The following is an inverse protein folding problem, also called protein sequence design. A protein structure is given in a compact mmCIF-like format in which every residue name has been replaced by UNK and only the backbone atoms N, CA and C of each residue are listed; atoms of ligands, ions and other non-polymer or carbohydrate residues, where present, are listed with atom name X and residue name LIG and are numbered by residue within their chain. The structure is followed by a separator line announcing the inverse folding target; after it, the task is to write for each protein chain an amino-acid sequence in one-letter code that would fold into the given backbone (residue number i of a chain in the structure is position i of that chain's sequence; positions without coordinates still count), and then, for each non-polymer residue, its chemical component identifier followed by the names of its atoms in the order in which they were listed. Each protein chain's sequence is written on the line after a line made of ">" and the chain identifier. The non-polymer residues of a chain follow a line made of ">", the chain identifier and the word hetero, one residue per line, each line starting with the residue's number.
data_IF_352414311872
#
_entry.id   IF_352414311872
#
_cell.length_a   1.000
_cell.length_b   1.000
_cell.length_c   1.000
_cell.angle_alpha   90.00
_cell.angle_beta   90.00
_cell.angle_gamma   90.00
#
_symmetry.space_group_name_H-M   'P 1'
#
loop_
_entity.id
_entity.type
_entity.pdbx_description
1 polymer ?
#
# COMPACT_ATOMS: atom_id res chain seq x y z
N UNK A 1 -27.37 22.53 26.68
CA UNK A 1 -26.79 21.17 26.39
C UNK A 1 -25.15 21.13 25.98
N UNK A 2 -24.38 20.94 27.16
CA UNK A 2 -22.91 21.21 26.99
C UNK A 2 -22.42 19.69 27.07
N UNK A 3 -21.43 19.14 26.15
CA UNK A 3 -20.75 18.05 26.20
C UNK A 3 -19.59 17.97 27.33
N UNK A 4 -19.64 16.75 27.86
CA UNK A 4 -18.73 16.97 28.79
C UNK A 4 -17.37 15.74 28.63
N UNK A 5 -16.13 16.58 28.54
CA UNK A 5 -15.14 15.91 28.24
C UNK A 5 -14.61 14.96 29.45
N UNK A 6 -14.01 14.00 28.88
CA UNK A 6 -13.26 13.24 30.65
C UNK A 6 -11.83 13.86 30.12
N UNK A 7 -11.44 13.71 31.84
CA UNK A 7 -10.18 14.08 31.86
C UNK A 7 -9.02 13.03 31.58
N UNK A 8 -7.63 13.57 31.41
CA UNK A 8 -6.94 12.68 30.84
C UNK A 8 -6.13 12.40 32.76
N UNK A 9 -5.62 11.31 32.43
CA UNK A 9 -4.97 11.02 33.92
C UNK A 9 -3.33 11.01 33.42
N UNK A 10 -2.51 11.99 34.63
CA UNK A 10 -1.38 12.22 34.09
C UNK A 10 -0.68 11.03 34.96
N UNK A 11 0.30 10.48 34.17
CA UNK A 11 1.40 9.35 34.25
C UNK A 11 2.51 9.99 35.75
N UNK A 12 2.56 9.00 36.48
CA UNK A 12 3.19 9.90 37.80
C UNK A 12 4.76 8.80 37.70
N UNK A 13 5.98 9.80 37.52
CA UNK A 13 7.32 9.02 37.83
C UNK A 13 7.46 8.95 39.06
N UNK A 14 7.60 7.96 39.53
CA UNK A 14 8.09 7.27 41.04
C UNK A 14 9.70 7.17 40.75
N UNK A 15 10.67 7.48 40.55
CA UNK A 15 12.00 6.88 40.59
C UNK A 15 12.54 5.66 41.51
N UNK A 16 13.53 5.49 41.11
CA UNK A 16 14.51 4.22 41.91
C UNK A 16 15.68 4.49 41.22
N UNK A 17 16.81 4.82 42.16
CA UNK A 17 18.46 4.98 42.15
C UNK A 17 18.55 3.61 42.56
N UNK A 18 20.08 3.94 42.51
CA UNK A 18 21.31 3.05 42.43
C UNK A 18 21.38 1.73 42.77
N UNK A 19 21.89 0.94 41.60
CA UNK A 19 23.39 -0.07 42.15
C UNK A 19 23.92 0.16 40.95
N UNK A 20 25.43 0.49 41.15
CA UNK A 20 26.27 0.32 40.49
C UNK A 20 27.59 -0.66 41.04
N UNK A 21 27.91 -1.34 39.79
CA UNK A 21 28.65 -2.33 39.76
C UNK A 21 28.89 -3.50 38.30
N UNK A 22 30.22 -3.36 38.08
CA UNK A 22 31.20 -4.08 37.10
C UNK A 22 30.46 -4.68 35.85
N UNK A 23 30.58 -4.34 34.57
CA UNK A 23 31.66 -5.24 33.57
C UNK A 23 32.16 -4.46 32.58
N UNK A 24 33.37 -4.73 32.52
CA UNK A 24 34.31 -4.19 31.77
C UNK A 24 33.80 -4.48 30.14
N UNK A 25 34.85 -3.52 29.34
CA UNK A 25 35.43 -3.04 27.84
C UNK A 25 34.89 -4.26 27.32
N UNK A 26 34.06 -4.44 26.01
CA UNK A 26 33.90 -4.67 24.99
C UNK A 26 33.86 -4.02 23.93
N UNK A 27 35.42 -4.03 23.29
CA UNK A 27 35.97 -3.28 22.08
C UNK A 27 34.75 -3.28 20.91
N UNK A 28 34.70 -1.97 20.10
CA UNK A 28 34.61 -2.00 18.78
C UNK A 28 34.41 -3.07 18.30
N UNK A 29 33.02 -3.37 17.53
CA UNK A 29 32.47 -3.98 16.40
C UNK A 29 31.64 -2.86 16.01
N UNK A 30 31.98 -1.98 15.64
CA UNK A 30 31.76 -1.11 13.96
C UNK A 30 32.04 -1.97 13.15
N UNK A 31 31.16 -2.79 13.21
CA UNK A 31 31.28 -3.43 11.70
C UNK A 31 30.54 -2.84 10.72
N UNK A 32 31.45 -1.72 9.85
CA UNK A 32 30.77 -1.22 8.73
C UNK A 32 30.83 -3.08 7.88
N UNK A 33 28.90 -3.29 7.55
CA UNK A 33 28.69 -4.22 6.78
C UNK A 33 28.98 -2.97 5.46
N UNK A 34 30.28 -3.52 4.84
CA UNK A 34 30.57 -2.79 3.36
C UNK A 34 29.53 -3.77 2.66
N UNK A 35 28.78 -2.80 1.80
CA UNK A 35 27.62 -3.10 1.10
C UNK A 35 28.10 -3.34 0.09
N UNK A 36 28.23 -5.29 -0.24
CA UNK A 36 29.04 -5.72 -1.39
C UNK A 36 28.87 -4.42 -2.80
N UNK A 37 29.85 -4.74 -3.42
CA UNK A 37 29.97 -3.53 -4.74
C UNK A 37 29.24 -3.63 -5.91
N UNK A 38 27.86 -4.69 -6.25
CA UNK A 38 27.31 -5.27 -7.10
C UNK A 38 25.71 -5.21 -7.08
N UNK A 39 25.30 -4.56 -5.40
CA UNK A 39 23.42 -4.48 -5.75
C UNK A 39 23.28 -3.45 -6.62
N UNK A 40 23.47 -3.92 -7.88
CA UNK A 40 22.89 -2.52 -9.20
C UNK A 40 21.73 -2.55 -8.63
N UNK A 41 21.22 -1.15 -8.53
CA UNK A 41 19.70 -0.34 -8.10
C UNK A 41 18.93 -1.18 -9.08
N UNK A 42 17.41 -1.22 -8.87
CA UNK A 42 16.83 -1.90 -9.28
C UNK A 42 16.31 -1.15 -10.38
N UNK A 43 16.40 -2.15 -11.73
CA UNK A 43 16.30 -1.04 -12.88
C UNK A 43 14.72 -1.05 -12.81
N UNK A 44 14.45 0.53 -13.05
CA UNK A 44 13.06 1.40 -12.98
C UNK A 44 12.08 1.03 -14.16
N UNK A 45 11.09 -0.09 -14.62
CA UNK A 45 10.77 -0.27 -16.43
C UNK A 45 9.68 1.20 -16.25
N UNK A 46 10.34 1.80 -17.29
CA UNK A 46 9.96 2.73 -17.96
C UNK A 46 9.17 2.52 -19.22
N UNK A 47 8.76 1.05 -19.72
CA UNK A 47 8.33 1.10 -20.85
C UNK A 47 6.97 1.42 -21.15
N UNK A 48 7.20 1.99 -22.48
CA UNK A 48 5.39 2.65 -22.48
C UNK A 48 4.40 1.72 -22.45
N UNK A 49 3.49 1.45 -21.56
CA UNK A 49 2.17 0.87 -21.75
C UNK A 49 0.93 0.63 -23.06
N UNK A 50 1.12 0.51 -24.22
CA UNK A 50 0.08 0.66 -25.00
C UNK A 50 -1.44 0.88 -24.67
N UNK A 51 -2.05 2.19 -24.94
CA UNK A 51 -2.75 2.07 -24.56
C UNK A 51 -4.15 1.24 -25.48
N UNK A 52 -4.98 0.47 -24.67
CA UNK A 52 -6.06 -0.52 -24.93
C UNK A 52 -7.10 -0.17 -25.08
N UNK A 53 -7.85 -0.01 -25.73
CA UNK A 53 -9.57 0.13 -25.66
C UNK A 53 -9.88 -1.47 -25.70
N UNK A 54 -10.26 -2.21 -24.97
CA UNK A 54 -11.44 -2.91 -24.96
C UNK A 54 -12.71 -3.02 -25.12
N UNK A 55 -12.92 -1.70 -25.05
CA UNK A 55 -14.63 -1.29 -24.76
C UNK A 55 -15.28 -1.83 -23.26
N UNK A 56 -16.15 -0.75 -22.82
CA UNK A 56 -16.51 -1.23 -21.61
C UNK A 56 -17.66 -2.32 -21.62
N UNK A 57 -18.15 -3.23 -21.08
CA UNK A 57 -18.89 -3.86 -20.49
C UNK A 57 -20.12 -3.54 -19.70
N UNK A 58 -19.36 -2.06 -18.87
CA UNK A 58 -20.57 -1.77 -17.73
C UNK A 58 -21.64 -1.01 -18.10
N UNK A 59 -22.63 -0.84 -17.35
CA UNK A 59 -23.66 0.29 -18.13
C UNK A 59 -23.52 2.13 -18.13
N UNK A 60 -23.68 2.54 -18.89
CA UNK A 60 -24.20 3.57 -19.59
C UNK A 60 -23.87 4.49 -18.30
N UNK A 61 -23.04 5.44 -17.60
CA UNK A 61 -23.15 6.38 -16.76
C UNK A 61 -23.27 5.41 -15.96
N UNK A 62 -22.19 4.53 -15.38
CA UNK A 62 -21.62 3.78 -14.30
C UNK A 62 -21.43 4.59 -13.41
N UNK A 63 -20.56 5.81 -13.34
CA UNK A 63 -19.58 6.62 -12.74
C UNK A 63 -21.13 7.33 -11.92
N UNK A 64 -21.82 7.43 -12.29
CA UNK A 64 -23.21 8.44 -11.60
C UNK A 64 -23.72 7.52 -10.56
N UNK A 65 -23.23 6.41 -9.89
CA UNK A 65 -23.68 5.84 -9.09
C UNK A 65 -23.49 6.15 -7.72
N UNK A 66 -23.77 5.92 -6.55
CA UNK A 66 -23.12 5.38 -5.21
C UNK A 66 -21.90 4.48 -5.51
N UNK A 67 -20.52 4.77 -5.04
CA UNK A 67 -19.24 4.24 -4.71
C UNK A 67 -19.23 3.72 -3.09
N UNK A 68 -18.85 2.84 -3.24
CA UNK A 68 -18.11 2.12 -1.96
C UNK A 68 -16.14 2.21 -1.77
N UNK A 69 -15.79 3.44 -0.79
CA UNK A 69 -14.35 3.36 -0.78
C UNK A 69 -13.77 2.45 -0.10
N UNK A 70 -12.73 1.08 -0.45
CA UNK A 70 -12.54 -0.22 0.24
C UNK A 70 -10.93 -0.37 0.65
N UNK A 71 -10.83 -0.16 2.24
CA UNK A 71 -9.43 -0.32 2.38
C UNK A 71 -9.17 -1.96 2.38
N UNK A 72 -9.01 -2.58 1.24
CA UNK A 72 -8.35 -4.04 0.90
C UNK A 72 -8.19 -4.75 2.48
N UNK A 73 -6.82 -4.12 3.09
CA UNK A 73 -6.73 -4.68 3.76
C UNK A 73 -7.57 -5.01 5.49
N UNK A 74 -8.88 -4.59 5.63
CA UNK A 74 -9.63 -4.54 6.31
C UNK A 74 -10.76 -4.79 5.92
N UNK A 75 -11.16 -5.25 4.70
CA UNK A 75 -12.27 -5.29 4.63
C UNK A 75 -12.19 -7.26 4.64
N UNK A 76 -11.67 -8.10 3.81
CA UNK A 76 -12.17 -9.50 3.97
C UNK A 76 -10.39 -10.14 3.11
N UNK A 77 -10.36 -11.19 3.88
CA UNK A 77 -9.54 -12.01 4.05
C UNK A 77 -9.43 -13.39 3.58
N UNK A 78 -8.90 -14.10 2.48
CA UNK A 78 -9.77 -15.07 1.82
C UNK A 78 -8.59 -16.67 2.55
N UNK A 79 -6.99 -16.06 2.82
CA UNK A 79 -6.29 -17.38 3.50
C UNK A 79 -5.76 -17.07 4.79
N UNK A 80 -6.40 -16.39 5.74
CA UNK A 80 -6.35 -16.73 7.26
C UNK A 80 -5.22 -16.07 7.58
N UNK A 81 -4.43 -15.07 6.96
CA UNK A 81 -3.76 -14.74 7.39
C UNK A 81 -3.64 -13.16 8.51
N UNK A 82 -5.04 -13.12 8.52
CA UNK A 82 -4.97 -11.62 9.12
C UNK A 82 -5.33 -10.12 8.12
N UNK A 83 -4.81 -10.50 7.51
CA UNK A 83 -5.09 -8.94 6.19
C UNK A 83 -5.97 -9.49 5.02
N UNK A 84 -6.84 -8.87 4.65
CA UNK A 84 -7.82 -8.76 3.48
C UNK A 84 -7.14 -8.35 2.36
N UNK A 85 -7.44 -9.08 1.36
CA UNK A 85 -7.09 -9.54 -0.06
C UNK A 85 -7.77 -9.13 -1.28
N UNK A 86 -7.23 -9.52 -2.41
CA UNK A 86 -8.06 -9.23 -3.41
C UNK A 86 -9.36 -10.33 -3.90
N UNK A 87 -8.33 -11.30 -3.43
CA UNK A 87 -9.70 -12.92 -3.70
C UNK A 87 -11.31 -12.25 -2.56
N UNK A 88 -10.55 -12.11 -1.79
CA UNK A 88 -11.65 -12.02 -0.42
C UNK A 88 -12.51 -11.03 -0.39
N UNK A 89 -11.76 -9.70 -1.26
CA UNK A 89 -13.11 -8.67 -1.75
C UNK A 89 -13.67 -9.59 -2.88
N UNK A 90 -13.05 -9.85 -3.71
CA UNK A 90 -14.04 -10.28 -4.96
C UNK A 90 -14.89 -11.34 -4.36
N UNK A 91 -14.80 -12.44 -3.20
CA UNK A 91 -16.00 -13.00 -2.58
C UNK A 91 -16.94 -12.06 -1.97
N UNK A 92 -16.85 -10.88 -1.72
CA UNK A 92 -17.70 -9.87 -1.46
C UNK A 92 -18.68 -9.30 -2.55
N UNK A 93 -18.38 -9.71 -3.65
CA UNK A 93 -18.73 -8.69 -4.78
C UNK A 93 -20.41 -8.74 -4.86
N UNK A 94 -20.86 -9.92 -4.57
CA UNK A 94 -22.78 -10.41 -4.81
C UNK A 94 -23.21 -9.60 -3.48
N UNK A 95 -22.50 -9.19 -2.23
CA UNK A 95 -23.15 -8.32 -1.54
C UNK A 95 -23.23 -7.07 -1.68
N UNK A 96 -21.70 -6.47 -2.43
CA UNK A 96 -22.06 -4.74 -3.08
C UNK A 96 -22.38 -4.80 -4.32
N UNK A 97 -22.82 -5.86 -4.37
CA UNK A 97 -23.89 -6.03 -5.70
C UNK A 97 -25.61 -5.63 -5.39
N UNK A 98 -25.67 -6.97 -4.17
CA UNK A 98 -27.06 -6.57 -3.60
C UNK A 98 -27.13 -5.25 -3.04
N UNK A 99 -26.52 -4.61 -2.01
CA UNK A 99 -25.88 -3.37 -1.10
C UNK A 99 -26.57 -1.98 -2.21
N UNK A 100 -26.24 -2.41 -3.45
CA UNK A 100 -26.50 -1.73 -4.81
C UNK A 100 -25.37 -0.46 -5.08
N UNK A 101 -24.33 -0.63 -4.82
CA UNK A 101 -23.33 0.06 -5.18
C UNK A 101 -22.87 -0.06 -7.01
N UNK A 102 -22.62 1.03 -7.78
CA UNK A 102 -22.21 0.90 -9.20
C UNK A 102 -20.82 1.33 -8.99
N UNK A 103 -19.76 1.26 -8.10
CA UNK A 103 -18.36 1.30 -8.14
C UNK A 103 -17.57 1.27 -6.67
N UNK A 104 -16.73 0.45 -7.37
CA UNK A 104 -15.56 0.68 -5.89
C UNK A 104 -14.90 1.38 -6.09
N UNK A 105 -13.80 1.97 -5.32
CA UNK A 105 -12.62 3.21 -5.17
C UNK A 105 -11.60 2.01 -4.26
N UNK A 106 -10.69 1.43 -4.57
CA UNK A 106 -9.85 0.85 -3.71
C UNK A 106 -8.94 2.28 -3.44
N UNK A 107 -8.40 1.88 -1.84
CA UNK A 107 -7.19 2.82 -1.61
C UNK A 107 -6.16 1.83 -2.33
N UNK A 108 -4.64 2.31 -2.16
CA UNK A 108 -3.84 2.10 -2.58
C UNK A 108 -3.16 0.39 -3.02
N UNK A 109 -3.44 -0.27 -4.31
CA UNK A 109 -3.24 -1.57 -3.90
C UNK A 109 -1.75 -1.99 -4.56
N UNK A 110 -1.08 -1.30 -4.69
CA UNK A 110 0.73 -1.11 -5.03
C UNK A 110 1.45 -1.67 -4.39
N UNK A 111 2.64 -2.20 -4.74
CA UNK A 111 3.57 -2.83 -3.74
C UNK A 111 4.06 -1.45 -3.00
N UNK A 112 4.49 -1.22 -1.84
CA UNK A 112 4.89 0.00 -0.85
C UNK A 112 5.68 -0.60 0.13
N UNK A 113 5.73 0.51 0.46
CA UNK A 113 6.79 0.19 1.83
C UNK A 113 5.99 0.85 2.58
N UNK A 114 5.31 0.15 3.52
CA UNK A 114 4.25 -0.31 4.58
C UNK A 114 4.98 0.70 5.89
N UNK A 115 3.63 1.65 6.63
CA UNK A 115 4.05 2.96 7.48
C UNK A 115 2.78 3.50 7.06
N UNK A 116 2.15 3.75 5.94
CA UNK A 116 1.29 4.74 5.25
C UNK A 116 0.08 4.24 4.38
N UNK A 117 -0.46 3.30 4.64
CA UNK A 117 -1.10 2.55 4.61
C UNK A 117 -1.53 2.34 2.59
N UNK A 118 -0.39 2.01 2.15
CA UNK A 118 0.22 2.08 0.55
C UNK A 118 0.29 2.88 0.15
N UNK A 119 0.32 4.20 0.52
CA UNK A 119 0.41 5.67 -0.19
C UNK A 119 2.25 5.83 0.00
N UNK A 120 3.05 5.30 0.55
CA UNK A 120 4.41 5.08 -0.13
C UNK A 120 4.51 3.89 -1.25
N UNK A 121 4.56 4.20 -2.17
CA UNK A 121 4.92 3.01 -3.39
C UNK A 121 5.70 2.97 -3.65
N UNK A 122 6.33 1.67 -3.36
CA UNK A 122 7.93 1.15 -4.37
C UNK A 122 7.89 1.17 -5.84
N UNK A 123 6.98 0.16 -5.98
CA UNK A 123 6.44 -0.34 -7.36
C UNK A 123 5.04 -0.19 -8.36
N UNK A 124 4.83 0.74 -9.09
CA UNK A 124 3.67 1.15 -9.42
C UNK A 124 3.07 0.28 -10.15
N UNK A 125 3.75 -0.79 -10.71
CA UNK A 125 3.73 -1.94 -11.71
C UNK A 125 3.24 -2.79 -11.44
N UNK A 126 3.06 -3.11 -9.83
CA UNK A 126 3.12 -4.45 -9.03
C UNK A 126 2.07 -4.34 -7.79
N UNK A 127 0.87 -5.50 -7.44
CA UNK A 127 0.23 -5.15 -6.73
C UNK A 127 1.09 -5.61 -5.55
N UNK A 128 0.49 -5.07 -4.27
CA UNK A 128 1.45 -5.51 -2.67
C UNK A 128 1.23 -7.12 -2.70
N UNK A 129 2.24 -7.52 -2.46
CA UNK A 129 2.33 -8.71 -2.27
C UNK A 129 1.11 -9.69 -1.29
N UNK A 130 0.98 -9.08 -0.07
CA UNK A 130 -0.17 -8.69 0.56
C UNK A 130 -1.62 -9.02 0.40
N UNK A 131 -1.28 -8.26 -1.11
CA UNK A 131 -3.29 -8.45 -1.37
C UNK A 131 -3.54 -9.37 -2.80
N UNK A 132 -1.94 -10.08 -3.30
CA UNK A 132 -2.07 -11.22 -4.44
C UNK A 132 -1.40 -10.57 -5.27
N UNK A 133 -1.93 -10.67 -6.41
CA UNK A 133 -0.97 -10.39 -7.57
C UNK A 133 -1.92 -9.79 -8.53
N UNK A 134 -1.38 -9.44 -9.82
CA UNK A 134 -1.85 -8.88 -10.54
C UNK A 134 -3.57 -9.96 -11.77
N UNK A 135 -2.89 -11.20 -11.65
CA UNK A 135 -3.88 -12.25 -11.91
C UNK A 135 -5.17 -12.21 -11.16
N UNK A 136 -4.85 -11.72 -9.78
CA UNK A 136 -6.30 -11.44 -9.07
C UNK A 136 -6.98 -10.34 -8.99
N UNK A 137 -6.02 -9.10 -9.51
CA UNK A 137 -7.06 -8.14 -9.79
C UNK A 137 -7.63 -7.61 -11.03
N UNK A 138 -7.04 -8.61 -12.16
CA UNK A 138 -7.69 -9.03 -13.33
C UNK A 138 -8.92 -9.86 -13.33
N UNK A 139 -9.47 -10.86 -12.34
CA UNK A 139 -10.19 -11.20 -11.27
C UNK A 139 -11.20 -10.49 -10.96
N UNK A 140 -10.52 -9.67 -10.36
CA UNK A 140 -11.53 -8.45 -9.28
C UNK A 140 -12.10 -7.72 -10.55
N UNK A 141 -11.59 -7.33 -11.48
CA UNK A 141 -12.55 -6.42 -12.61
C UNK A 141 -12.98 -7.14 -13.00
N UNK A 142 -12.57 -8.55 -13.84
CA UNK A 142 -13.69 -8.90 -14.49
C UNK A 142 -15.19 -9.21 -13.86
N UNK A 143 -14.96 -9.56 -12.62
CA UNK A 143 -16.51 -10.09 -11.95
C UNK A 143 -16.81 -8.93 -11.22
N UNK A 144 -16.54 -7.96 -11.17
CA UNK A 144 -16.77 -7.36 -10.82
C UNK A 144 -17.94 -6.35 -11.85
N UNK A 145 -16.90 -6.02 -13.18
CA UNK A 145 -17.69 -5.70 -14.35
C UNK A 145 -18.96 -6.56 -13.99
N UNK A 146 -18.84 -8.10 -14.25
CA UNK A 146 -20.12 -9.03 -14.56
C UNK A 146 -21.38 -8.58 -13.91
N UNK A 147 -21.31 -7.73 -12.71
CA UNK A 147 -22.13 -7.70 -11.81
C UNK A 147 -22.49 -6.02 -11.80
N UNK A 148 -22.09 -5.06 -13.41
CA UNK A 148 -22.47 -3.84 -13.53
C UNK A 148 -21.52 -2.98 -12.55
N UNK A 149 -20.58 -3.29 -11.61
CA UNK A 149 -19.67 -2.69 -10.93
C UNK A 149 -18.41 -2.03 -11.19
N UNK A 150 -18.13 -0.81 -11.50
CA UNK A 150 -17.04 0.09 -11.57
C UNK A 150 -16.07 -0.21 -10.95
N UNK A 151 -14.23 -0.46 -11.27
CA UNK A 151 -13.56 -0.29 -10.62
C UNK A 151 -12.50 0.92 -10.57
N UNK A 152 -12.19 2.07 -9.55
CA UNK A 152 -10.99 2.82 -9.55
C UNK A 152 -9.97 2.61 -8.89
N UNK A 153 -9.35 2.95 -8.84
CA UNK A 153 -7.92 2.95 -7.61
C UNK A 153 -7.35 4.43 -7.34
N UNK A 154 -6.78 4.44 -6.13
CA UNK A 154 -6.15 5.47 -6.08
C UNK A 154 -5.11 5.05 -6.85
N UNK A 155 -4.27 6.24 -7.45
CA UNK A 155 -3.05 6.06 -8.46
C UNK A 155 -2.13 7.45 -7.67
N UNK A 156 -1.19 7.16 -6.90
CA UNK A 156 -0.36 8.34 -5.98
C UNK A 156 0.59 9.00 -7.01
N UNK A 157 0.65 9.96 -7.70
CA UNK A 157 1.51 9.95 -8.53
C UNK A 157 2.14 11.39 -8.30
N UNK A 158 1.86 12.26 -7.05
CA UNK A 158 2.96 13.42 -6.55
C UNK A 158 3.76 12.82 -6.00
N UNK A 159 4.28 11.29 -5.27
CA UNK A 159 5.38 11.17 -4.22
C UNK A 159 5.31 9.59 -4.86
N UNK A 160 6.31 9.19 -4.15
CA UNK A 160 6.40 7.76 -4.16
C UNK A 160 7.72 7.35 -2.72
N UNK A 161 7.83 6.17 -2.43
CA UNK A 161 8.31 5.97 -0.89
C UNK A 161 10.03 6.20 -1.14
N UNK A 162 10.48 6.70 -0.21
CA UNK A 162 12.28 6.75 0.18
C UNK A 162 12.76 5.46 -0.64
N UNK A 163 12.28 4.72 -0.37
CA UNK A 163 13.03 3.23 -1.09
C UNK A 163 12.47 2.77 -2.83
N UNK A 164 11.70 3.66 -3.01
CA UNK A 164 11.24 3.48 -4.62
C UNK A 164 12.89 3.77 -5.40
N UNK A 165 12.91 2.65 -6.07
CA UNK A 165 14.28 2.57 -6.93
C UNK A 165 14.80 4.00 -8.05
N UNK A 166 13.51 4.65 -8.20
CA UNK A 166 13.81 5.85 -8.59
C UNK A 166 14.75 6.85 -7.70
N UNK A 167 14.57 6.90 -6.11
CA UNK A 167 14.41 7.91 -5.69
C UNK A 167 15.78 7.49 -4.80
N UNK A 168 16.50 6.13 -5.14
CA UNK A 168 17.33 5.63 -3.97
C UNK A 168 18.57 5.68 -5.34
N UNK A 169 18.32 6.00 -6.59
CA UNK A 169 19.03 6.43 -7.95
C UNK A 169 19.35 7.76 -7.56
N UNK A 170 18.53 8.35 -7.66
CA UNK A 170 18.59 10.28 -7.91
C UNK A 170 19.28 10.43 -6.42
N UNK A 171 19.30 9.80 -5.02
CA UNK A 171 19.78 10.34 -4.60
C UNK A 171 21.70 9.80 -3.85
N UNK A 172 21.87 9.49 -5.11
CA UNK A 172 23.13 8.91 -5.32
C UNK A 172 24.47 10.11 -5.78
N UNK A 173 23.56 11.36 -6.04
CA UNK A 173 24.00 12.26 -6.84
C UNK A 173 23.45 13.50 -7.58
N UNK A 174 24.14 14.73 -7.91
CA UNK A 174 24.18 15.63 -8.84
C UNK A 174 23.93 15.00 -10.45
N UNK A 175 24.57 13.84 -10.44
CA UNK A 175 24.46 13.30 -11.96
C UNK A 175 23.67 12.30 -12.06
N UNK A 176 23.29 11.78 -11.06
CA UNK A 176 22.33 10.75 -10.93
C UNK A 176 20.86 10.67 -12.06
N UNK A 177 20.58 9.10 -12.66
CA UNK A 177 20.08 9.04 -14.06
C UNK A 177 18.43 9.86 -13.49
N UNK A 178 18.30 9.79 -12.40
CA UNK A 178 16.95 10.70 -11.85
C UNK A 178 16.60 11.03 -11.07
N UNK A 179 17.97 12.04 -10.91
CA UNK A 179 17.79 13.08 -9.84
C UNK A 179 16.58 14.36 -10.71
N UNK A 180 16.54 14.66 -11.64
CA UNK A 180 15.90 15.81 -12.43
C UNK A 180 14.23 15.10 -13.35
#
# INVERSE_FOLDING_TARGET
>A
MSFAWMPRRPWSWLGSSLLAAGMAAVLSACGSAERAPNDAAPVVDTSAVAMRDAGSNLPEGWQHGAFMEIFVRSYADSDGDGIGDLRGLTSRLDHLHRLGVRGIWLMPITANADGDHGYATTDFRRIAPEYGTLADFDELIRQAHARGIGVIMDYVINHAAAAHPMFVQARQGPQAPWRD
#
